data_IF_366909643606
#
_entry.id   IF_366909643606
#
_cell.length_a   1.000
_cell.length_b   1.000
_cell.length_c   1.000
_cell.angle_alpha   90.00
_cell.angle_beta   90.00
_cell.angle_gamma   90.00
#
_symmetry.space_group_name_H-M   'P 1'
#
loop_
_entity.id
_entity.type
_entity.pdbx_description
1 polymer ?
#
# COMPACT_ATOMS: atom_id res chain seq x y z
N UNK A 1 -12.91 0.85 -7.69
CA UNK A 1 -13.18 2.57 -6.92
C UNK A 1 -13.43 2.37 -5.50
N UNK A 2 -12.51 2.85 -4.60
CA UNK A 2 -12.84 3.06 -3.25
C UNK A 2 -13.90 3.79 -2.41
N UNK A 3 -15.10 2.99 -1.78
CA UNK A 3 -16.29 3.51 -1.24
C UNK A 3 -15.99 3.77 0.30
N UNK A 4 -15.54 3.18 1.03
CA UNK A 4 -14.90 3.37 2.43
C UNK A 4 -13.51 3.04 2.82
N UNK A 5 -12.85 4.07 3.33
CA UNK A 5 -11.42 4.31 3.77
C UNK A 5 -11.11 4.17 5.31
N UNK A 6 -10.85 3.37 5.53
CA UNK A 6 -10.52 3.40 7.07
C UNK A 6 -9.18 3.84 7.44
N UNK A 7 -8.88 4.56 8.44
CA UNK A 7 -7.74 5.13 7.78
C UNK A 7 -7.69 4.61 10.25
N UNK A 8 -6.17 4.26 10.63
CA UNK A 8 -5.95 4.04 11.91
C UNK A 8 -5.28 5.00 12.63
N UNK A 9 -5.53 5.59 13.26
CA UNK A 9 -4.80 6.98 14.32
C UNK A 9 -4.39 6.43 15.42
N UNK A 10 -2.85 6.77 15.63
CA UNK A 10 -2.13 6.67 16.81
C UNK A 10 -1.43 7.89 17.44
N UNK A 11 -2.39 8.85 17.32
CA UNK A 11 -1.55 10.14 17.95
C UNK A 11 -0.46 11.05 17.59
N UNK A 12 0.17 10.37 16.66
CA UNK A 12 1.52 10.79 16.25
C UNK A 12 1.47 11.67 14.86
N UNK A 13 2.20 12.10 14.47
CA UNK A 13 2.38 13.20 13.28
C UNK A 13 2.35 12.47 11.73
N UNK A 14 2.88 11.12 12.04
CA UNK A 14 2.83 10.13 11.59
C UNK A 14 1.35 9.55 10.98
N UNK A 15 0.43 9.27 11.62
CA UNK A 15 -0.96 9.24 11.33
C UNK A 15 -1.91 10.42 11.00
N UNK A 16 -1.16 11.77 11.62
CA UNK A 16 -1.79 12.83 10.42
C UNK A 16 -1.31 13.27 9.13
N UNK A 17 -0.63 12.68 8.77
CA UNK A 17 0.28 12.49 7.67
C UNK A 17 -0.97 11.30 6.39
N UNK A 18 -1.02 10.12 6.71
CA UNK A 18 -2.18 9.37 6.85
C UNK A 18 -3.03 9.57 6.87
N UNK A 19 -3.86 10.52 7.98
CA UNK A 19 -5.14 11.03 7.88
C UNK A 19 -5.07 11.88 6.75
N UNK A 20 -4.32 12.98 6.20
CA UNK A 20 -4.18 14.01 5.53
C UNK A 20 -4.04 12.96 3.56
N UNK A 21 -3.53 12.04 3.79
CA UNK A 21 -3.75 10.81 1.98
C UNK A 21 -5.02 10.38 2.16
N UNK A 22 -5.56 9.84 3.38
CA UNK A 22 -6.87 9.42 3.05
C UNK A 22 -7.93 10.27 2.60
N UNK A 23 -7.89 11.27 3.33
CA UNK A 23 -8.68 12.81 3.02
C UNK A 23 -8.65 12.96 1.49
N UNK A 24 -7.71 12.80 0.87
CA UNK A 24 -7.33 13.28 -0.34
C UNK A 24 -7.81 12.23 -1.61
N UNK A 25 -7.75 10.80 -0.80
CA UNK A 25 -8.55 9.55 -1.46
C UNK A 25 -9.64 9.42 -1.61
N UNK A 26 -9.98 10.07 -0.21
CA UNK A 26 -11.39 10.30 -0.16
C UNK A 26 -12.38 10.84 -0.96
N UNK A 27 -11.69 12.23 -1.11
CA UNK A 27 -12.28 13.52 -2.01
C UNK A 27 -12.00 12.89 -3.17
N UNK A 28 -11.30 11.88 -3.45
CA UNK A 28 -10.41 11.54 -5.07
C UNK A 28 -11.53 10.59 -5.56
N UNK A 29 -12.36 10.27 -4.63
CA UNK A 29 -13.24 8.66 -5.05
C UNK A 29 -14.57 8.62 -4.56
N UNK A 30 -15.47 10.07 -3.66
CA UNK A 30 -16.09 10.26 -3.27
C UNK A 30 -16.37 9.05 -1.67
N UNK A 31 -15.17 8.67 -1.67
CA UNK A 31 -15.33 8.12 -0.65
C UNK A 31 -16.07 8.36 1.07
N UNK A 32 -16.36 7.65 1.63
CA UNK A 32 -16.58 7.26 3.11
C UNK A 32 -15.71 7.48 3.53
N UNK A 33 -15.21 8.03 4.73
CA UNK A 33 -14.15 8.34 5.61
C UNK A 33 -14.71 7.82 7.40
N UNK A 34 -13.77 6.49 7.54
CA UNK A 34 -13.96 6.72 8.71
C UNK A 34 -12.13 6.51 9.89
N UNK A 35 -11.90 7.39 10.76
CA UNK A 35 -10.72 7.38 11.78
C UNK A 35 -10.66 6.88 12.95
N UNK A 36 -10.66 5.51 12.76
CA UNK A 36 -10.13 4.64 13.86
C UNK A 36 -9.06 5.06 15.08
N UNK A 37 -9.40 5.27 16.10
CA UNK A 37 -8.55 5.27 17.13
C UNK A 37 -8.74 4.18 17.98
N UNK A 38 -7.38 2.97 18.76
CA UNK A 38 -7.34 2.38 19.66
C UNK A 38 -7.02 2.84 21.19
N UNK A 39 -8.19 2.49 21.78
CA UNK A 39 -7.12 3.72 23.45
C UNK A 39 -6.79 2.14 24.21
N UNK A 40 -5.97 2.88 24.88
CA UNK A 40 -5.41 1.77 25.65
C UNK A 40 -5.61 1.24 27.05
N UNK A 41 -6.51 0.52 27.33
CA UNK A 41 -7.16 0.20 28.42
C UNK A 41 -6.82 0.06 29.72
N UNK A 42 -5.19 0.32 30.04
CA UNK A 42 -4.57 0.38 31.11
C UNK A 42 -4.55 2.08 31.69
N UNK A 43 -5.32 3.14 30.65
CA UNK A 43 -4.92 4.25 30.29
C UNK A 43 -6.34 4.78 31.00
N UNK A 44 -6.29 5.83 32.09
CA UNK A 44 -7.33 6.43 32.30
C UNK A 44 -8.37 7.39 32.01
N UNK A 45 -9.38 7.72 32.61
CA UNK A 45 -10.42 8.56 31.86
C UNK A 45 -9.49 9.65 31.27
N UNK A 46 -8.61 10.59 32.38
CA UNK A 46 -8.20 11.90 31.77
C UNK A 46 -7.37 11.66 30.78
N UNK A 47 -6.50 10.78 30.35
CA UNK A 47 -5.70 10.19 29.37
C UNK A 47 -6.48 9.92 28.37
N UNK A 48 -7.57 9.06 28.10
CA UNK A 48 -8.94 9.03 27.11
C UNK A 48 -9.42 10.32 26.58
N UNK A 49 -9.65 11.21 27.61
CA UNK A 49 -10.33 12.50 27.18
C UNK A 49 -9.63 13.38 26.68
N UNK A 50 -7.99 13.57 26.93
CA UNK A 50 -6.90 14.08 26.36
C UNK A 50 -6.78 13.41 24.56
N UNK A 51 -6.71 11.87 24.42
CA UNK A 51 -6.65 11.52 23.55
C UNK A 51 -7.90 11.74 22.97
N UNK A 52 -9.00 12.23 22.70
CA UNK A 52 -10.51 12.67 22.50
C UNK A 52 -10.24 14.13 21.80
N UNK A 53 -9.27 14.83 22.30
CA UNK A 53 -9.23 16.19 22.11
C UNK A 53 -8.19 16.44 21.55
N UNK A 54 -7.27 15.45 21.18
CA UNK A 54 -6.18 15.22 20.28
C UNK A 54 -7.08 14.86 19.13
N UNK A 55 -7.67 13.90 18.51
CA UNK A 55 -8.38 13.53 17.57
C UNK A 55 -9.48 14.51 17.11
N UNK A 56 -10.40 15.02 17.92
CA UNK A 56 -11.11 15.73 17.59
C UNK A 56 -10.55 17.65 16.56
N UNK A 57 -9.41 17.73 17.45
CA UNK A 57 -8.46 18.84 16.30
C UNK A 57 -8.00 17.93 15.10
N UNK A 58 -7.39 16.93 14.81
CA UNK A 58 -6.64 16.50 13.92
C UNK A 58 -8.03 16.17 12.86
N UNK A 59 -9.23 15.47 13.58
CA UNK A 59 -10.19 15.49 12.27
C UNK A 59 -10.52 17.16 11.78
N UNK A 60 -10.38 17.84 12.64
CA UNK A 60 -11.06 19.49 12.46
C UNK A 60 -10.76 20.09 11.30
N UNK A 61 -8.76 19.76 11.55
CA UNK A 61 -7.73 20.03 10.60
C UNK A 61 -7.56 19.61 9.13
N UNK A 62 -8.02 18.26 9.16
CA UNK A 62 -7.56 17.64 7.92
C UNK A 62 -8.74 16.70 7.26
N UNK A 63 -9.09 16.57 8.25
CA UNK A 63 -10.61 15.39 7.51
C UNK A 63 -11.81 16.25 7.03
N UNK A 64 -12.45 15.42 6.05
CA UNK A 64 -13.84 16.35 5.48
C UNK A 64 -14.52 16.13 6.68
N UNK A 65 -15.89 17.16 6.29
CA UNK A 65 -17.16 17.36 6.90
C UNK A 65 -17.78 15.60 6.75
N UNK A 66 -18.07 15.40 7.86
CA UNK A 66 -18.78 13.72 7.66
C UNK A 66 -17.80 12.85 7.72
N UNK A 67 -16.55 12.96 8.65
CA UNK A 67 -15.65 11.92 8.59
C UNK A 67 -16.28 11.07 10.12
N UNK A 68 -16.19 9.59 9.60
CA UNK A 68 -16.46 9.39 11.21
C UNK A 68 -15.72 8.83 12.51
N UNK A 69 -15.61 9.41 13.75
CA UNK A 69 -14.58 9.11 14.35
C UNK A 69 -15.18 7.58 15.54
N UNK A 70 -14.24 6.63 15.59
CA UNK A 70 -14.41 5.72 16.59
C UNK A 70 -13.25 5.37 17.36
N UNK A 71 -13.44 5.09 18.89
CA UNK A 71 -12.51 5.10 19.83
C UNK A 71 -12.99 3.37 20.40
N UNK A 72 -11.95 2.89 19.95
CA UNK A 72 -11.96 1.40 20.42
C UNK A 72 -11.27 0.83 21.51
N UNK A 73 -11.76 0.44 22.27
CA UNK A 73 -10.21 -0.75 23.57
C UNK A 73 -10.19 -1.81 23.45
N UNK A 74 -8.47 -1.68 23.20
CA UNK A 74 -8.07 -3.01 23.23
C UNK A 74 -6.57 -3.29 22.64
N UNK A 75 -6.53 -4.49 22.09
CA UNK A 75 -5.22 -4.25 21.45
C UNK A 75 -4.84 -3.82 20.22
N UNK A 76 -3.93 -2.74 19.35
CA UNK A 76 -4.33 -2.01 18.28
C UNK A 76 -4.63 -2.83 17.27
N UNK A 77 -3.30 -4.05 16.75
CA UNK A 77 -3.61 -4.81 15.88
C UNK A 77 -5.07 -5.58 15.70
N UNK A 78 -5.47 -6.17 16.78
CA UNK A 78 -6.87 -7.20 16.73
C UNK A 78 -8.13 -6.03 16.91
N UNK A 79 -8.12 -5.21 17.30
CA UNK A 79 -9.39 -3.74 16.79
C UNK A 79 -9.31 -3.73 15.50
N UNK A 80 -7.72 -3.02 14.71
CA UNK A 80 -8.15 -3.08 13.86
C UNK A 80 -8.11 -3.69 12.66
N UNK A 81 -8.28 -4.73 12.90
CA UNK A 81 -8.46 -5.85 11.76
C UNK A 81 -9.91 -6.11 11.80
N UNK A 82 -10.55 -6.42 13.24
CA UNK A 82 -11.92 -6.37 13.82
C UNK A 82 -12.51 -5.39 12.75
N UNK A 83 -12.12 -4.42 12.96
CA UNK A 83 -12.92 -3.14 12.31
C UNK A 83 -12.89 -3.08 10.65
N UNK A 84 -11.68 -3.49 10.35
CA UNK A 84 -11.89 -3.77 8.52
C UNK A 84 -12.56 -4.64 8.38
N UNK A 85 -12.93 -5.88 8.97
CA UNK A 85 -13.88 -6.75 8.51
C UNK A 85 -15.32 -6.50 9.08
N UNK A 86 -15.48 -5.67 10.13
CA UNK A 86 -17.14 -5.05 10.45
C UNK A 86 -17.85 -3.93 10.15
N UNK A 87 -16.67 -3.17 9.57
CA UNK A 87 -17.05 -1.83 8.36
C UNK A 87 -17.33 -1.70 7.37
N UNK A 88 -17.21 -3.08 6.58
CA UNK A 88 -17.25 -3.43 4.91
C UNK A 88 -15.94 -2.05 4.51
N UNK A 89 -15.04 -1.70 5.13
CA UNK A 89 -14.03 -0.70 4.18
C UNK A 89 -13.77 -0.76 2.98
N UNK A 90 -12.77 -0.81 2.16
CA UNK A 90 -12.11 -1.58 0.71
C UNK A 90 -10.72 -0.77 0.83
N UNK A 91 -10.21 0.05 1.33
CA UNK A 91 -8.94 0.28 1.86
C UNK A 91 -8.82 0.82 3.37
N UNK A 92 -7.85 0.45 3.96
CA UNK A 92 -6.90 0.64 4.79
C UNK A 92 -5.63 1.30 4.84
N UNK A 93 -5.42 2.72 5.73
CA UNK A 93 -4.31 3.45 5.64
C UNK A 93 -3.89 3.70 6.48
N UNK A 94 -2.64 3.84 6.64
CA UNK A 94 -1.62 3.72 8.04
C UNK A 94 -0.52 4.51 7.84
N UNK A 95 0.19 5.32 9.24
CA UNK A 95 0.87 6.48 9.13
C UNK A 95 2.73 5.63 8.81
N UNK A 96 3.41 5.58 8.04
CA UNK A 96 4.76 5.10 8.33
C UNK A 96 5.43 5.01 9.54
N UNK A 97 6.29 4.83 10.21
CA UNK A 97 7.35 4.99 11.22
C UNK A 97 8.58 5.26 10.73
N UNK A 98 8.81 7.00 11.39
CA UNK A 98 10.14 7.73 11.05
C UNK A 98 11.42 6.74 11.34
N UNK A 99 11.09 6.81 13.25
CA UNK A 99 11.95 6.26 14.09
C UNK A 99 12.49 5.14 14.65
N UNK A 100 13.15 3.93 13.80
CA UNK A 100 14.47 3.33 14.18
C UNK A 100 14.32 2.21 14.91
N UNK A 101 15.40 1.30 14.05
CA UNK A 101 16.27 0.31 14.79
C UNK A 101 15.76 -1.04 14.79
N UNK A 102 16.78 -1.77 13.97
CA UNK A 102 16.24 -3.33 14.08
C UNK A 102 15.36 -4.02 13.91
N UNK A 103 15.32 -5.24 13.50
CA UNK A 103 15.14 -6.44 13.39
C UNK A 103 13.92 -6.93 13.91
N UNK A 104 12.82 -6.24 14.50
CA UNK A 104 11.68 -6.68 15.33
C UNK A 104 10.63 -7.30 14.03
N UNK A 105 10.63 -8.52 13.69
CA UNK A 105 9.38 -8.92 12.76
C UNK A 105 8.78 -9.17 14.09
N UNK A 106 7.32 -8.15 14.18
CA UNK A 106 6.83 -8.64 15.22
C UNK A 106 5.61 -7.41 15.50
N UNK A 107 5.80 -6.20 14.71
CA UNK A 107 5.13 -4.17 15.04
C UNK A 107 3.62 -5.34 14.90
N UNK A 108 3.14 -4.01 15.62
CA UNK A 108 1.26 -4.14 14.81
C UNK A 108 0.85 -3.51 13.19
N UNK A 109 1.80 -3.54 12.46
CA UNK A 109 2.17 -2.99 11.42
C UNK A 109 2.28 -4.64 10.50
N UNK A 110 3.50 -5.45 11.25
CA UNK A 110 3.69 -6.59 10.30
C UNK A 110 2.22 -7.25 10.88
N UNK A 111 1.73 -7.17 11.87
CA UNK A 111 0.22 -8.24 11.88
C UNK A 111 -0.90 -7.82 11.46
N UNK A 112 -1.07 -6.57 11.08
CA UNK A 112 -1.87 -5.95 9.93
C UNK A 112 -1.99 -6.57 8.77
N UNK A 113 -0.68 -5.94 7.96
CA UNK A 113 -0.01 -6.29 6.78
C UNK A 113 -0.71 -8.23 6.66
N UNK A 114 -0.35 -9.14 7.40
CA UNK A 114 -0.42 -10.44 7.23
C UNK A 114 -1.76 -10.41 7.23
N UNK A 115 -2.58 -10.36 7.98
CA UNK A 115 -4.15 -10.48 7.87
C UNK A 115 -5.17 -9.53 7.63
N UNK A 116 -5.01 -8.49 7.20
CA UNK A 116 -5.82 -7.26 6.69
C UNK A 116 -6.31 -7.70 5.12
N UNK A 117 -7.59 -7.84 4.68
CA UNK A 117 -8.52 -8.66 4.10
C UNK A 117 -8.31 -7.34 3.03
N UNK A 118 -8.23 -6.21 3.31
CA UNK A 118 -8.21 -5.14 1.90
C UNK A 118 -7.24 -4.14 1.58
N UNK A 119 -6.87 -3.77 0.44
CA UNK A 119 -5.70 -3.30 0.44
C UNK A 119 -4.87 -2.16 1.41
N UNK A 120 -3.50 -2.57 1.76
CA UNK A 120 -2.97 -1.79 2.65
C UNK A 120 -2.41 -0.42 2.82
N UNK A 121 -2.31 0.93 2.42
CA UNK A 121 -1.49 2.20 2.08
C UNK A 121 -1.16 1.78 3.41
N UNK A 122 0.36 2.08 3.06
CA UNK A 122 1.25 2.48 4.33
C UNK A 122 2.06 4.43 3.26
N UNK A 123 1.57 5.22 4.63
CA UNK A 123 1.68 6.60 3.93
C UNK A 123 3.34 6.98 4.66
N UNK A 124 4.40 7.28 3.99
CA UNK A 124 5.52 7.86 4.22
C UNK A 124 6.03 9.03 3.63
N UNK A 125 5.40 9.97 3.06
CA UNK A 125 5.48 10.74 2.12
C UNK A 125 4.56 11.81 2.83
N UNK A 126 5.27 12.98 2.76
CA UNK A 126 4.64 14.49 3.00
C UNK A 126 4.35 15.22 2.05
N UNK A 127 3.34 14.43 1.19
CA UNK A 127 2.86 15.45 0.05
C UNK A 127 1.45 14.63 -0.50
N UNK A 128 0.18 15.19 -0.21
CA UNK A 128 -0.90 14.88 0.11
C UNK A 128 -1.44 14.93 -1.36
N UNK A 129 -1.03 15.44 -2.70
CA UNK A 129 -1.74 15.61 -3.93
C UNK A 129 -1.94 14.49 -4.25
N UNK A 130 -2.88 14.07 -5.47
CA UNK A 130 -3.52 12.39 -6.15
C UNK A 130 -1.61 12.50 -6.95
N UNK A 131 -1.76 10.88 -6.63
CA UNK A 131 0.08 10.42 -7.20
C UNK A 131 -0.23 10.21 -8.77
N UNK A 132 0.93 11.19 -9.04
CA UNK A 132 0.87 11.36 -10.48
C UNK A 132 2.01 9.95 -10.52
N UNK A 133 3.03 9.55 -9.91
CA UNK A 133 3.63 8.45 -10.85
C UNK A 133 3.67 6.94 -9.85
N UNK A 134 3.35 6.15 -9.85
CA UNK A 134 3.26 4.71 -9.87
C UNK A 134 4.10 3.53 -10.17
N UNK A 135 5.06 2.44 -9.09
CA UNK A 135 5.98 1.56 -9.81
C UNK A 135 5.09 0.27 -9.68
N UNK A 136 4.95 -0.52 -9.79
CA UNK A 136 4.02 -2.35 -9.94
C UNK A 136 5.41 -2.96 -9.72
N UNK A 137 5.31 -3.84 -8.51
CA UNK A 137 6.62 -4.93 -8.87
C UNK A 137 5.23 -6.02 -9.28
N UNK A 138 5.54 -6.94 -10.18
CA UNK A 138 5.10 -7.53 -10.86
C UNK A 138 6.02 -8.74 -11.10
N UNK A 139 5.26 -10.31 -10.43
CA UNK A 139 6.20 -11.57 -11.17
C UNK A 139 4.92 -12.63 -11.15
N UNK A 140 3.98 -12.41 -11.85
CA UNK A 140 3.22 -13.34 -12.76
C UNK A 140 1.86 -14.03 -11.28
N UNK A 141 2.19 -13.54 -10.19
CA UNK A 141 1.67 -14.10 -9.24
C UNK A 141 -0.22 -13.42 -9.64
N UNK A 142 -1.09 -14.21 -9.03
CA UNK A 142 -2.28 -13.20 -8.55
C UNK A 142 -2.66 -11.93 -8.11
N UNK A 143 -1.78 -11.78 -6.85
CA UNK A 143 -1.51 -10.63 -5.93
C UNK A 143 -0.69 -9.64 -6.16
N UNK A 144 -0.27 -10.04 -7.68
CA UNK A 144 0.69 -8.93 -8.31
C UNK A 144 -0.42 -7.90 -9.16
N UNK A 145 -1.18 -9.10 -10.19
CA UNK A 145 -2.02 -8.39 -10.66
C UNK A 145 -3.30 -7.78 -10.04
N UNK A 146 -3.67 -8.49 -8.76
CA UNK A 146 -4.53 -7.72 -8.26
C UNK A 146 -3.50 -5.92 -7.69
N UNK A 147 -2.97 -5.99 -7.72
CA UNK A 147 -2.01 -4.98 -6.81
C UNK A 147 -2.05 -3.95 -8.13
N UNK A 148 -1.99 -4.79 -9.61
CA UNK A 148 -1.59 -3.66 -10.28
C UNK A 148 -3.48 -3.41 -10.90
N UNK A 149 -4.27 -3.41 -10.60
CA UNK A 149 -5.18 -3.23 -10.87
C UNK A 149 -6.32 -2.69 -10.05
N UNK A 150 -6.04 -2.76 -8.91
CA UNK A 150 -6.27 -2.02 -7.58
C UNK A 150 -5.27 -0.13 -7.17
N UNK A 151 -4.64 -0.71 -7.84
CA UNK A 151 -3.49 0.83 -7.92
C UNK A 151 -3.91 1.34 -9.55
N UNK A 152 -4.26 0.74 -10.64
CA UNK A 152 -5.07 1.38 -11.48
C UNK A 152 -6.27 1.91 -11.00
N UNK A 153 -6.78 1.27 -10.40
CA UNK A 153 -8.15 2.08 -9.85
C UNK A 153 -8.03 3.15 -9.26
N UNK A 154 -6.93 3.06 -8.40
CA UNK A 154 -6.80 4.15 -7.09
C UNK A 154 -6.32 5.49 -7.32
N UNK A 155 -5.19 5.32 -8.95
CA UNK A 155 -4.31 6.69 -9.24
C UNK A 155 -6.04 7.36 -10.15
N UNK A 156 -5.42 8.48 -10.49
CA UNK A 156 -5.83 9.10 -11.51
C UNK A 156 -5.67 9.16 -12.53
N UNK A 157 -6.73 9.73 -14.01
CA UNK A 157 -6.36 9.17 -15.37
C UNK A 157 -5.51 9.87 -15.69
N UNK A 158 -4.65 10.71 -15.25
CA UNK A 158 -3.59 12.08 -15.81
C UNK A 158 -1.99 11.35 -15.26
N UNK A 159 -2.19 10.65 -14.59
CA UNK A 159 -1.23 9.36 -13.68
C UNK A 159 -0.70 8.55 -14.84
N UNK A 160 0.78 8.11 -14.31
CA UNK A 160 0.90 6.79 -14.92
C UNK A 160 1.84 6.02 -13.78
N UNK A 161 1.31 4.58 -14.40
CA UNK A 161 1.48 3.12 -13.77
C UNK A 161 2.17 2.69 -14.35
N UNK A 162 3.77 2.08 -13.85
CA UNK A 162 4.63 1.20 -13.88
C UNK A 162 5.11 0.01 -13.93
N UNK A 163 4.64 -0.59 -14.56
CA UNK A 163 4.64 -2.44 -13.94
C UNK A 163 6.03 -2.49 -14.65
N UNK A 164 6.66 -3.05 -13.42
CA UNK A 164 8.22 -3.42 -13.53
C UNK A 164 7.90 -5.01 -13.09
N UNK A 165 8.76 -6.10 -14.02
CA UNK A 165 9.47 -7.36 -14.31
C UNK A 165 10.75 -7.38 -13.62
N UNK A 166 11.22 -7.95 -12.75
CA UNK A 166 12.40 -8.29 -12.26
C UNK A 166 12.79 -9.51 -12.42
N UNK A 167 13.77 -10.13 -12.92
CA UNK A 167 13.91 -11.60 -13.02
C UNK A 167 15.86 -11.83 -12.89
N UNK A 168 16.05 -12.57 -12.44
CA UNK A 168 17.58 -13.03 -12.30
C UNK A 168 17.43 -14.10 -13.61
N UNK A 169 18.47 -14.23 -14.61
CA UNK A 169 18.58 -15.13 -15.24
C UNK A 169 19.39 -16.40 -14.92
N UNK A 170 19.13 -17.53 -15.50
CA UNK A 170 19.98 -19.05 -14.96
C UNK A 170 21.59 -19.07 -15.71
N UNK A 171 22.11 -19.54 -15.28
CA UNK A 171 24.16 -19.42 -15.78
C UNK A 171 23.53 -19.46 -16.95
N UNK A 172 23.90 -18.88 -17.90
CA UNK A 172 24.18 -19.27 -19.73
C UNK A 172 24.93 -18.29 -20.21
N UNK A 173 25.14 -18.45 -21.54
CA UNK A 173 25.92 -18.22 -22.71
C UNK A 173 25.09 -16.79 -22.48
N UNK A 174 25.54 -15.41 -23.15
CA UNK A 174 25.29 -14.37 -23.84
C UNK A 174 23.39 -14.20 -24.42
N UNK A 175 23.86 -15.33 -25.29
CA UNK A 175 22.85 -15.84 -26.19
C UNK A 175 21.45 -16.41 -25.61
N UNK A 176 21.78 -16.67 -24.76
CA UNK A 176 21.14 -17.84 -23.57
C UNK A 176 20.29 -16.87 -22.97
N UNK A 177 20.99 -16.17 -22.00
CA UNK A 177 20.24 -14.62 -21.24
C UNK A 177 19.75 -13.95 -22.06
N UNK A 178 19.91 -13.43 -23.39
CA UNK A 178 19.15 -12.80 -24.60
C UNK A 178 18.09 -13.17 -24.48
N UNK A 179 17.22 -14.52 -24.77
CA UNK A 179 16.57 -15.70 -24.90
C UNK A 179 15.88 -15.84 -23.50
N UNK A 180 15.97 -15.67 -22.66
CA UNK A 180 15.49 -16.08 -21.18
C UNK A 180 14.57 -14.42 -21.35
N UNK A 181 15.58 -12.92 -21.74
CA UNK A 181 14.77 -12.06 -21.75
C UNK A 181 13.67 -11.77 -22.41
N UNK A 182 14.03 -12.32 -23.78
CA UNK A 182 12.84 -12.08 -24.94
C UNK A 182 11.61 -12.89 -23.77
N UNK A 183 12.00 -13.98 -23.94
CA UNK A 183 10.52 -14.88 -23.30
C UNK A 183 10.51 -14.06 -22.29
N UNK A 184 10.78 -13.55 -20.88
CA UNK A 184 9.97 -12.90 -19.91
C UNK A 184 9.35 -11.53 -20.27
N UNK A 185 10.36 -11.09 -21.43
CA UNK A 185 9.14 -9.39 -21.87
C UNK A 185 7.84 -10.19 -22.58
N UNK A 186 7.70 -11.24 -23.55
CA UNK A 186 6.79 -11.84 -24.11
C UNK A 186 5.44 -12.12 -22.93
N UNK A 187 6.23 -12.56 -22.29
CA UNK A 187 5.31 -12.63 -21.13
C UNK A 187 4.66 -11.95 -20.49
N UNK A 188 5.13 -10.72 -19.50
CA UNK A 188 4.89 -9.83 -19.90
C UNK A 188 3.65 -8.75 -20.20
N UNK A 189 4.19 -8.77 -21.68
CA UNK A 189 3.32 -8.28 -22.97
C UNK A 189 1.99 -8.70 -22.71
N UNK A 190 2.01 -10.25 -22.71
CA UNK A 190 0.53 -10.71 -22.47
C UNK A 190 -0.34 -10.53 -21.29
N UNK A 191 0.40 -10.73 -20.59
CA UNK A 191 0.08 -10.51 -19.01
C UNK A 191 -1.05 -9.44 -18.71
N UNK A 192 0.00 -7.93 -19.51
CA UNK A 192 -0.86 -6.81 -19.59
C UNK A 192 -1.51 -6.33 -20.09
N UNK A 193 -1.61 -7.37 -21.83
CA UNK A 193 -2.58 -7.30 -22.18
C UNK A 193 -3.67 -7.81 -21.94
N UNK A 194 -3.96 -8.96 -21.32
CA UNK A 194 -4.94 -9.36 -20.44
C UNK A 194 -5.66 -8.79 -19.87
N UNK A 195 -4.53 -8.13 -18.30
CA UNK A 195 -5.05 -7.36 -17.51
C UNK A 195 -5.97 -6.13 -17.82
N UNK A 196 -5.25 -5.50 -19.04
CA UNK A 196 -5.71 -4.12 -19.84
C UNK A 196 -7.45 -4.46 -20.11
N UNK A 197 -7.65 -5.30 -20.24
CA UNK A 197 -8.93 -5.84 -20.98
C UNK A 197 -10.28 -5.82 -20.10
N UNK A 198 -9.48 -5.84 -18.82
CA UNK A 198 -10.24 -6.40 -17.54
C UNK A 198 -10.35 -4.74 -16.87
N UNK A 199 -9.69 -4.10 -16.91
CA UNK A 199 -9.73 -2.41 -16.14
C UNK A 199 -10.52 -1.37 -17.02
N UNK A 200 -10.76 -0.72 -16.77
CA UNK A 200 -11.79 0.77 -16.80
C UNK A 200 -10.77 1.75 -17.85
N UNK A 201 -11.85 1.75 -19.23
CA UNK A 201 -11.52 2.37 -19.77
C UNK A 201 -10.57 3.27 -19.45
N UNK A 202 -11.63 4.20 -18.30
CA UNK A 202 -10.71 5.90 -18.06
C UNK A 202 -10.01 4.98 -16.70
N UNK A 203 -8.68 5.38 -16.88
CA UNK A 203 -7.65 5.37 -15.86
C UNK A 203 -5.87 6.02 -15.96
N UNK A 204 -5.04 5.67 -15.18
CA UNK A 204 -3.74 6.18 -15.68
C UNK A 204 -3.00 5.35 -16.88
N UNK A 205 -1.91 6.02 -17.55
CA UNK A 205 -1.32 5.46 -18.41
C UNK A 205 -0.51 4.24 -17.85
N UNK A 206 -0.70 3.56 -18.37
CA UNK A 206 0.02 1.88 -17.97
C UNK A 206 1.48 1.98 -19.16
N UNK A 207 2.05 1.14 -18.67
CA UNK A 207 3.50 1.07 -19.40
C UNK A 207 4.00 0.15 -18.43
N UNK A 208 5.12 -0.83 -19.07
CA UNK A 208 5.90 -1.64 -18.53
C UNK A 208 7.48 -1.68 -19.10
N UNK A 209 7.96 -2.57 -18.17
CA UNK A 209 9.59 -3.02 -18.57
C UNK A 209 9.78 -4.19 -17.84
N UNK A 210 10.86 -5.04 -18.39
CA UNK A 210 11.77 -5.97 -17.65
C UNK A 210 12.96 -5.82 -17.76
N UNK A 211 13.56 -5.88 -15.90
CA UNK A 211 14.65 -5.29 -15.51
C UNK A 211 15.31 -7.03 -15.43
N UNK A 212 17.05 -7.18 -15.67
CA UNK A 212 17.72 -8.33 -15.12
C UNK A 212 18.48 -7.36 -14.32
N UNK A 213 18.26 -8.67 -12.70
CA UNK A 213 19.23 -8.88 -11.46
C UNK A 213 18.21 -8.80 -10.60
N UNK A 214 18.65 -7.80 -9.50
CA UNK A 214 18.02 -8.24 -8.01
C UNK A 214 17.02 -7.32 -7.81
N UNK A 215 15.96 -7.78 -7.50
CA UNK A 215 14.48 -7.39 -7.08
C UNK A 215 14.54 -6.00 -6.44
N UNK A 216 15.16 -6.39 -5.41
CA UNK A 216 15.46 -4.97 -3.99
C UNK A 216 16.05 -3.39 -4.86
N UNK A 217 17.22 -4.21 -5.52
CA UNK A 217 18.03 -3.12 -5.86
C UNK A 217 17.57 -2.33 -7.28
N UNK A 218 16.75 -2.93 -8.12
CA UNK A 218 16.04 -2.25 -9.54
C UNK A 218 14.85 -2.18 -8.61
N UNK A 219 13.77 -2.36 -7.73
CA UNK A 219 12.82 -1.11 -7.62
C UNK A 219 13.64 -0.25 -6.71
N UNK A 220 14.47 -0.31 -5.79
CA UNK A 220 14.84 0.59 -5.22
C UNK A 220 15.53 1.83 -6.29
N UNK A 221 16.41 1.84 -7.17
CA UNK A 221 16.63 2.30 -8.29
C UNK A 221 15.89 2.98 -9.27
N UNK A 222 14.70 2.30 -9.41
CA UNK A 222 13.29 2.55 -10.46
C UNK A 222 12.50 3.62 -9.28
N UNK A 223 12.08 3.41 -8.43
CA UNK A 223 11.31 4.54 -7.44
C UNK A 223 12.08 5.78 -7.39
N UNK A 224 13.58 5.78 -7.51
CA UNK A 224 14.53 7.26 -7.93
C UNK A 224 14.06 7.58 -9.14
N UNK A 225 14.92 6.79 -10.35
CA UNK A 225 14.55 7.39 -11.18
C UNK A 225 13.53 8.06 -12.21
N UNK A 226 12.60 7.23 -11.59
CA UNK A 226 11.31 7.76 -12.01
C UNK A 226 10.68 8.69 -11.27
N UNK A 227 11.01 8.59 -9.98
CA UNK A 227 10.45 9.92 -8.77
C UNK A 227 9.32 9.58 -8.50
N UNK A 228 8.95 7.72 -8.18
CA UNK A 228 7.53 7.25 -7.91
C UNK A 228 7.14 7.56 -6.66
N UNK A 229 5.98 7.94 -6.82
CA UNK A 229 5.47 8.69 -5.26
C UNK A 229 4.55 7.52 -4.07
N UNK A 230 4.60 6.44 -5.37
CA UNK A 230 3.67 5.27 -4.59
C UNK A 230 4.51 3.58 -5.27
N UNK A 231 4.89 3.38 -4.40
CA UNK A 231 5.38 1.49 -4.98
C UNK A 231 4.35 0.12 -4.33
N UNK A 232 3.83 0.08 -5.47
CA UNK A 232 2.72 -1.07 -5.54
C UNK A 232 2.93 -2.33 -5.49
N UNK A 233 2.83 -2.94 -4.35
CA UNK A 233 3.01 -4.30 -4.04
C UNK A 233 1.96 -5.91 -4.08
N UNK A 234 2.12 -6.94 -4.80
CA UNK A 234 1.33 -8.25 -4.01
C UNK A 234 2.02 -8.22 -2.65
N UNK A 235 0.93 -8.95 -1.70
CA UNK A 235 0.88 -9.47 -0.13
C UNK A 235 2.14 -10.29 -0.21
N UNK A 236 2.08 -10.91 -1.51
CA UNK A 236 2.97 -12.28 -1.87
C UNK A 236 2.99 -12.22 -2.98
N UNK A 237 4.51 -13.18 -3.45
CA UNK A 237 4.75 -13.85 -4.48
C UNK A 237 4.46 -15.49 -4.69
N UNK A 238 5.00 -15.50 -5.79
CA UNK A 238 4.92 -16.95 -6.47
C UNK A 238 5.91 -18.28 -5.49
N UNK A 239 6.89 -17.66 -4.81
CA UNK A 239 6.98 -18.77 -3.68
C UNK A 239 6.73 -18.62 -2.23
N UNK A 240 5.68 -18.13 -2.15
CA UNK A 240 4.84 -17.67 -0.83
C UNK A 240 3.50 -19.04 -0.25
N UNK A 241 3.86 -20.99 -0.44
CA UNK A 241 2.99 -21.07 -0.73
C UNK A 241 2.32 -21.08 0.51
N UNK A 242 2.30 -20.26 1.86
CA UNK A 242 1.30 -20.09 2.39
C UNK A 242 0.79 -19.19 2.43
N UNK A 243 -0.56 -18.63 2.07
CA UNK A 243 -1.40 -17.32 2.40
C UNK A 243 -1.46 -16.72 3.04
N UNK A 244 -1.26 -17.06 4.48
CA UNK A 244 -0.74 -16.35 6.06
C UNK A 244 0.48 -15.66 5.96
N UNK A 245 1.31 -15.56 5.21
CA UNK A 245 2.51 -15.43 5.29
C UNK A 245 2.52 -13.93 4.12
N UNK A 246 2.93 -13.26 4.46
CA UNK A 246 3.96 -11.63 3.70
C UNK A 246 4.79 -11.95 3.10
N UNK A 247 5.19 -11.67 2.02
CA UNK A 247 6.10 -11.84 1.18
C UNK A 247 7.30 -11.11 1.93
N UNK A 248 8.59 -11.43 1.79
CA UNK A 248 9.33 -10.73 2.10
C UNK A 248 9.82 -9.26 1.04
N UNK A 249 9.51 -9.38 0.01
CA UNK A 249 9.45 -7.96 -0.44
C UNK A 249 8.47 -6.72 0.16
N UNK A 250 7.11 -7.14 -0.13
CA UNK A 250 6.00 -6.23 1.22
C UNK A 250 6.60 -6.02 2.16
N UNK A 251 7.03 -7.27 2.92
CA UNK A 251 7.76 -6.48 4.14
C UNK A 251 8.75 -5.83 4.09
N UNK A 252 9.72 -6.18 3.75
CA UNK A 252 10.73 -5.29 3.18
C UNK A 252 10.87 -3.55 3.32
N UNK A 253 9.13 -3.20 2.52
CA UNK A 253 9.24 -1.98 1.76
C UNK A 253 8.05 -1.57 2.83
N UNK A 254 7.68 -2.31 3.33
CA UNK A 254 6.40 -1.81 4.84
C UNK A 254 7.43 -0.97 5.75
N UNK A 255 8.74 -1.69 6.22
CA UNK A 255 9.97 -1.43 7.63
C UNK A 255 10.38 -0.51 6.78
N UNK A 256 10.68 -0.07 5.43
CA UNK A 256 12.16 0.86 4.68
C UNK A 256 11.46 1.25 3.44
N UNK A 257 10.04 2.30 3.88
CA UNK A 257 9.47 3.05 2.66
C UNK A 257 10.01 3.60 1.87
N UNK A 258 10.58 3.89 0.83
CA UNK A 258 11.04 4.84 0.03
C UNK A 258 10.14 6.08 0.24
N UNK A 259 9.16 5.71 -0.28
CA UNK A 259 7.61 6.41 -0.91
C UNK A 259 6.25 5.97 0.00
N UNK A 260 5.54 6.23 -0.73
CA UNK A 260 4.42 5.29 0.43
C UNK A 260 3.88 4.27 -0.73
N UNK A 261 3.83 3.14 -0.17
CA UNK A 261 3.67 2.05 0.17
C UNK A 261 2.13 1.30 -0.29
N UNK A 262 1.78 0.84 -1.10
CA UNK A 262 -0.04 -0.10 -1.87
C UNK A 262 0.74 -1.35 -1.56
N UNK A 263 0.26 -2.49 -0.71
CA UNK A 263 0.07 -3.74 -0.49
C UNK A 263 -1.54 -4.07 -1.08
N UNK A 264 -1.47 -5.34 -1.63
CA UNK A 264 -2.52 -5.69 -2.30
C UNK A 264 -2.52 -7.46 -2.14
N UNK A 265 -3.53 -7.98 -1.54
CA UNK A 265 -4.05 -9.00 -1.63
C UNK A 265 -4.19 -10.51 -2.70
#
# INVERSE_FOLDING_TARGET
>A
MFHHILIAHDLRDTADMALCRATQLARQHGARLTMLHVLDPSQNSEQHEKARQALDRSLTQYAPPGTELRMLSGKPSEVVLQQVQDSGCDLLVLGGHQKRHDFFSGTSLDRIARRCTVPLLLVARNDFQPYQRALAAIDFSLCACSALGQAYQLLPGDAELHALHVFEPDKGTPQQVELQLQTQQGLIDQLLHDEAQKLPAEGPKLSHEVLQGGILRSLQEQIKMRRSELLVLGSHGRSAFSQALLGSLAQHFLHKAPCDVFVVR
#
